data_IF_209764603362
#
_entry.id   IF_209764603362
#
_cell.length_a   1.000
_cell.length_b   1.000
_cell.length_c   1.000
_cell.angle_alpha   90.00
_cell.angle_beta   90.00
_cell.angle_gamma   90.00
#
_symmetry.space_group_name_H-M   'P 1'
#
loop_
_entity.id
_entity.type
_entity.pdbx_description
1 polymer ?
#
# COMPACT_ATOMS: atom_id res chain seq x y z
N UNK A 1 -31.20 39.35 -41.27
CA UNK A 1 -30.36 37.56 -41.28
C UNK A 1 -28.40 38.02 -40.67
N UNK A 2 -28.23 39.24 -40.40
CA UNK A 2 -27.10 39.70 -39.88
C UNK A 2 -27.02 39.67 -38.18
N UNK A 3 -28.04 39.75 -37.85
CA UNK A 3 -28.55 40.02 -36.12
C UNK A 3 -28.20 38.69 -35.56
N UNK A 4 -29.09 37.11 -35.91
CA UNK A 4 -28.71 35.63 -35.87
C UNK A 4 -27.44 35.77 -35.86
N UNK A 5 -26.64 35.99 -36.44
CA UNK A 5 -25.49 35.29 -36.73
C UNK A 5 -24.24 36.07 -35.75
N UNK A 6 -24.07 37.41 -35.25
CA UNK A 6 -23.59 37.64 -34.12
C UNK A 6 -24.17 37.05 -32.45
N UNK A 7 -25.46 36.88 -32.58
CA UNK A 7 -25.73 36.06 -31.38
C UNK A 7 -25.07 34.76 -31.38
N UNK A 8 -25.27 33.81 -32.29
CA UNK A 8 -24.60 32.62 -32.60
C UNK A 8 -22.68 32.68 -32.22
N UNK A 9 -22.13 34.06 -32.52
CA UNK A 9 -20.71 33.82 -32.50
C UNK A 9 -20.39 34.34 -31.11
N UNK A 10 -21.36 35.12 -30.51
CA UNK A 10 -20.91 35.52 -28.69
C UNK A 10 -21.21 34.44 -28.07
N UNK A 11 -22.13 33.26 -28.46
CA UNK A 11 -22.71 32.01 -27.79
C UNK A 11 -21.50 30.86 -27.40
N UNK A 12 -20.64 30.89 -28.91
CA UNK A 12 -19.22 29.90 -29.30
C UNK A 12 -18.32 30.70 -28.20
N UNK A 13 -18.39 31.66 -27.74
CA UNK A 13 -17.08 32.10 -27.11
C UNK A 13 -17.35 32.41 -26.21
N UNK A 14 -18.98 32.38 -25.40
CA UNK A 14 -19.00 31.79 -24.06
C UNK A 14 -18.85 30.45 -23.70
N UNK A 15 -19.05 29.55 -24.70
CA UNK A 15 -18.83 28.23 -24.02
C UNK A 15 -17.15 28.01 -24.46
N UNK A 16 -16.32 28.61 -24.90
CA UNK A 16 -14.65 28.57 -24.94
C UNK A 16 -14.03 28.75 -23.66
N UNK A 17 -14.84 29.68 -22.98
CA UNK A 17 -14.31 30.11 -21.27
C UNK A 17 -14.24 29.38 -20.73
N UNK A 18 -14.91 28.06 -21.14
CA UNK A 18 -14.74 26.75 -19.61
C UNK A 18 -13.29 26.54 -19.78
N UNK A 19 -12.66 27.52 -18.84
CA UNK A 19 -11.18 27.57 -19.04
C UNK A 19 -11.11 25.99 -18.25
N UNK A 20 -10.41 24.96 -18.57
CA UNK A 20 -9.40 24.11 -18.28
C UNK A 20 -8.98 24.76 -17.85
N UNK A 21 -8.88 24.91 -16.06
CA UNK A 21 -7.83 24.64 -15.12
C UNK A 21 -7.36 23.17 -15.22
N UNK A 22 -6.03 23.54 -15.66
CA UNK A 22 -5.22 22.39 -15.41
C UNK A 22 -4.76 23.07 -14.01
N UNK A 23 -5.43 22.05 -13.24
CA UNK A 23 -5.07 21.86 -11.63
C UNK A 23 -3.76 21.48 -11.95
N UNK A 24 -2.70 22.03 -12.00
CA UNK A 24 -1.25 21.72 -12.07
C UNK A 24 -0.74 21.25 -10.55
N UNK A 25 -0.93 19.48 -10.18
CA UNK A 25 -0.11 19.49 -9.23
C UNK A 25 0.86 20.32 -8.83
N UNK A 26 0.27 20.81 -7.10
CA UNK A 26 1.24 21.25 -6.25
C UNK A 26 2.00 20.78 -5.20
N UNK A 27 3.13 21.63 -4.71
CA UNK A 27 3.98 20.79 -3.31
C UNK A 27 3.37 21.50 -2.50
N UNK A 28 2.77 20.71 -1.28
CA UNK A 28 2.46 21.31 0.24
C UNK A 28 3.73 20.57 1.00
N UNK A 29 3.61 21.66 1.65
CA UNK A 29 5.26 21.62 2.65
C UNK A 29 4.70 21.78 3.96
N UNK A 30 4.35 20.62 5.05
CA UNK A 30 4.29 20.88 6.70
C UNK A 30 5.05 21.72 7.19
N UNK A 31 4.74 22.16 8.20
CA UNK A 31 5.21 23.08 8.75
C UNK A 31 4.54 23.23 10.41
N UNK A 32 4.98 23.90 11.49
CA UNK A 32 5.24 24.18 12.86
C UNK A 32 5.03 23.22 13.73
N UNK A 33 5.25 21.60 13.46
CA UNK A 33 5.41 20.78 14.22
C UNK A 33 4.31 19.98 14.23
N UNK A 34 3.65 19.30 15.87
CA UNK A 34 2.32 18.91 15.21
C UNK A 34 1.59 19.52 15.40
N UNK A 35 0.05 18.89 14.84
CA UNK A 35 -0.75 19.22 14.17
C UNK A 35 -1.89 18.29 13.87
N UNK A 36 -3.16 19.27 12.94
CA UNK A 36 -3.69 17.96 12.46
C UNK A 36 -3.84 18.11 10.78
N UNK A 37 -4.20 17.06 10.20
CA UNK A 37 -4.50 17.47 8.38
C UNK A 37 -5.06 18.23 8.35
N UNK A 38 -5.95 18.27 8.84
CA UNK A 38 -7.01 19.11 8.18
C UNK A 38 -6.93 20.73 8.37
N UNK A 39 -5.58 21.59 9.18
CA UNK A 39 -5.75 22.29 10.11
C UNK A 39 -4.63 23.03 8.32
N UNK A 40 -5.28 24.24 8.08
CA UNK A 40 -4.44 24.83 6.87
C UNK A 40 -3.11 25.41 6.95
N UNK A 41 -3.26 25.76 8.59
CA UNK A 41 -2.02 26.39 9.00
C UNK A 41 -0.46 25.73 8.82
N UNK A 42 -1.09 24.83 8.96
CA UNK A 42 0.22 23.25 9.31
C UNK A 42 0.90 22.90 7.18
N UNK A 43 0.01 24.16 6.38
CA UNK A 43 0.47 23.76 5.17
C UNK A 43 0.99 24.62 4.01
N UNK A 44 2.07 24.84 3.44
CA UNK A 44 3.02 25.86 2.94
C UNK A 44 2.97 25.26 1.07
N UNK A 45 3.11 26.19 0.55
CA UNK A 45 3.91 25.58 -1.03
C UNK A 45 5.25 25.66 -1.37
N UNK A 46 6.25 26.12 0.09
CA UNK A 46 7.98 26.05 -0.17
C UNK A 46 7.94 25.13 1.66
N UNK A 47 9.06 24.91 1.42
CA UNK A 47 9.73 23.81 2.54
C UNK A 47 9.92 25.16 3.90
N UNK A 48 9.09 25.01 5.24
CA UNK A 48 9.51 26.45 5.97
C UNK A 48 8.86 27.58 5.76
N UNK A 49 8.20 27.81 4.39
CA UNK A 49 7.55 28.86 3.96
C UNK A 49 6.54 29.26 5.14
N UNK A 50 5.92 30.67 4.32
CA UNK A 50 4.83 31.50 5.49
C UNK A 50 3.77 31.58 4.13
N UNK A 51 3.77 31.03 2.82
CA UNK A 51 2.06 31.29 1.82
C UNK A 51 2.07 30.40 2.33
N UNK A 52 0.52 30.81 2.43
CA UNK A 52 -0.68 29.86 3.14
C UNK A 52 -1.25 29.35 1.36
N UNK A 53 -1.66 28.69 1.08
CA UNK A 53 -2.79 27.36 0.55
C UNK A 53 -3.93 27.47 0.32
N UNK A 54 -4.54 27.67 -0.47
CA UNK A 54 -6.34 28.00 -0.12
C UNK A 54 -6.84 26.88 0.52
N UNK A 55 -6.62 25.57 0.14
CA UNK A 55 -7.03 24.37 0.32
C UNK A 55 -5.62 23.20 1.08
N UNK A 56 -6.08 22.48 2.11
CA UNK A 56 -5.32 20.91 2.41
C UNK A 56 -5.09 20.60 0.86
N UNK A 57 -3.78 19.07 0.89
CA UNK A 57 -3.61 18.55 -0.07
C UNK A 57 -4.90 17.56 -0.67
N UNK A 58 -4.72 17.51 -1.92
CA UNK A 58 -5.91 16.79 -2.95
C UNK A 58 -4.87 15.80 -3.40
N UNK A 59 -5.94 14.94 -4.35
CA UNK A 59 -5.50 13.54 -4.94
C UNK A 59 -5.06 14.37 -6.12
N UNK A 60 -3.97 15.08 -6.65
CA UNK A 60 -3.06 15.48 -7.58
C UNK A 60 -1.98 16.37 -6.66
N UNK A 61 -1.73 16.65 -5.62
CA UNK A 61 -0.78 17.24 -5.20
C UNK A 61 0.05 16.19 -4.07
N UNK A 62 1.14 16.79 -4.53
CA UNK A 62 2.44 15.60 -3.40
C UNK A 62 2.91 16.76 -1.82
N UNK A 63 2.67 15.57 -1.43
CA UNK A 63 3.10 16.56 0.60
C UNK A 63 4.59 15.95 0.79
N UNK A 64 4.94 16.77 1.36
CA UNK A 64 6.34 17.12 2.00
C UNK A 64 6.34 17.18 4.07
N UNK A 65 7.13 16.03 4.24
CA UNK A 65 7.06 16.50 5.76
C UNK A 65 9.03 16.15 5.80
N UNK A 66 9.47 17.57 5.75
CA UNK A 66 10.60 17.76 5.77
C UNK A 66 11.58 18.45 6.71
N UNK A 67 12.94 18.94 6.65
CA UNK A 67 13.61 19.48 7.65
C UNK A 67 13.10 21.29 7.90
N UNK A 68 12.03 21.84 7.22
CA UNK A 68 10.88 22.62 6.92
C UNK A 68 9.62 22.55 8.34
N UNK A 69 9.54 21.24 8.32
CA UNK A 69 8.05 20.86 9.42
C UNK A 69 8.19 21.39 10.93
N UNK A 70 9.78 21.74 11.21
CA UNK A 70 9.72 22.27 12.38
C UNK A 70 9.15 21.37 13.65
N UNK A 71 9.55 20.07 13.71
CA UNK A 71 9.52 18.69 13.98
C UNK A 71 10.09 19.18 15.34
N UNK A 72 10.05 18.75 17.06
CA UNK A 72 10.79 19.23 17.79
C UNK A 72 10.90 17.93 18.68
N UNK A 73 11.62 17.46 19.65
CA UNK A 73 11.04 15.87 20.79
C UNK A 73 9.44 16.14 21.20
N UNK A 74 8.70 17.63 21.31
CA UNK A 74 7.79 17.95 22.23
C UNK A 74 6.91 17.80 21.37
N UNK A 75 7.31 18.07 19.85
CA UNK A 75 6.72 18.26 19.01
C UNK A 75 6.67 18.00 18.12
N UNK A 76 5.74 16.62 17.57
CA UNK A 76 6.28 15.51 16.33
C UNK A 76 5.28 14.76 15.97
N UNK A 77 4.05 15.21 16.08
CA UNK A 77 2.94 14.10 15.63
C UNK A 77 2.10 14.39 14.77
N UNK A 78 1.90 14.11 13.64
CA UNK A 78 0.89 14.20 12.51
C UNK A 78 -0.23 13.40 12.66
N UNK A 79 -1.32 13.85 12.70
CA UNK A 79 -2.95 13.42 13.13
C UNK A 79 -3.58 13.25 11.91
N UNK A 80 -3.86 12.67 10.84
CA UNK A 80 -5.02 12.31 10.26
C UNK A 80 -6.26 12.41 10.90
N UNK A 81 -7.40 13.48 11.05
CA UNK A 81 -8.32 13.61 11.67
C UNK A 81 -9.71 13.97 10.43
N UNK A 82 -9.37 13.61 9.46
CA UNK A 82 -9.93 13.62 7.93
C UNK A 82 -9.21 12.31 7.10
N UNK A 83 -10.30 11.96 6.28
CA UNK A 83 -9.90 11.43 5.21
C UNK A 83 -8.43 12.05 4.55
N UNK A 84 -7.64 11.60 4.19
CA UNK A 84 -6.36 12.23 3.85
C UNK A 84 -6.59 12.07 1.89
N UNK A 85 -6.20 12.72 1.11
CA UNK A 85 -5.83 12.51 -0.20
C UNK A 85 -4.60 13.20 -0.57
N UNK A 86 -3.47 12.23 -1.35
CA UNK A 86 -2.38 12.95 -1.91
C UNK A 86 -1.96 12.34 -2.95
N UNK A 87 -1.34 12.87 -3.91
CA UNK A 87 -0.30 12.16 -4.79
C UNK A 87 0.49 11.40 -4.36
N UNK A 88 1.89 11.96 -4.45
CA UNK A 88 3.33 11.49 -3.63
C UNK A 88 2.82 11.70 -2.13
N UNK A 89 3.06 11.25 -1.54
CA UNK A 89 3.34 11.90 -0.28
C UNK A 89 5.36 11.12 0.84
N UNK A 90 5.75 12.23 1.03
CA UNK A 90 7.17 12.01 1.57
C UNK A 90 7.57 12.80 2.73
N UNK A 91 8.28 12.06 3.47
CA UNK A 91 8.31 12.09 5.01
C UNK A 91 9.97 12.12 4.49
N UNK A 92 10.88 12.86 4.63
CA UNK A 92 12.57 12.66 4.53
C UNK A 92 13.31 14.00 4.95
N UNK A 93 14.21 14.40 5.21
CA UNK A 93 15.39 15.19 5.87
C UNK A 93 14.51 15.94 6.81
N UNK A 94 13.50 15.43 7.93
CA UNK A 94 13.27 16.28 9.32
C UNK A 94 14.60 15.41 10.26
N UNK A 95 15.00 16.63 11.47
CA UNK A 95 16.26 15.83 12.19
C UNK A 95 15.37 14.82 13.40
N UNK A 96 14.00 15.57 13.46
CA UNK A 96 13.52 14.55 14.88
C UNK A 96 12.49 13.55 13.51
N UNK A 97 12.31 12.04 13.97
CA UNK A 97 11.43 11.30 13.37
C UNK A 97 10.30 11.70 13.52
N UNK A 98 8.61 11.81 12.80
CA UNK A 98 7.49 12.34 12.89
C UNK A 98 6.70 11.14 13.64
N UNK A 99 5.72 11.72 13.99
CA UNK A 99 4.51 10.11 14.08
C UNK A 99 3.84 10.66 13.48
N UNK A 100 2.93 9.66 12.29
CA UNK A 100 2.37 9.70 12.20
C UNK A 100 0.83 9.09 12.28
N UNK A 101 -0.23 9.52 12.46
CA UNK A 101 -0.87 8.49 13.02
C UNK A 101 -2.74 8.94 12.87
N UNK A 102 -3.66 8.57 13.18
CA UNK A 102 -5.17 8.97 13.27
C UNK A 102 -5.74 9.21 14.42
N UNK A 103 -6.66 10.18 14.08
CA UNK A 103 -7.91 10.14 14.95
C UNK A 103 -8.91 10.01 14.76
N UNK A 104 -9.86 8.32 15.33
CA UNK A 104 -10.84 8.04 15.31
C UNK A 104 -10.42 6.92 13.68
N UNK A 105 -11.15 6.41 13.22
CA UNK A 105 -10.96 5.15 12.03
C UNK A 105 -10.98 6.15 10.77
N UNK A 106 -9.69 6.71 10.17
CA UNK A 106 -9.47 7.80 8.78
C UNK A 106 -8.73 6.08 7.99
N UNK A 107 -8.63 6.89 6.39
CA UNK A 107 -8.07 6.81 5.72
C UNK A 107 -7.10 7.47 4.98
N UNK A 108 -6.05 7.07 4.43
CA UNK A 108 -5.54 7.93 3.30
C UNK A 108 -5.07 7.39 2.29
N UNK A 109 -5.17 8.08 1.04
CA UNK A 109 -5.58 7.65 -0.26
C UNK A 109 -4.32 8.56 -0.69
N UNK A 110 -2.83 7.15 -1.25
CA UNK A 110 -1.85 7.91 -1.95
C UNK A 110 -2.47 7.88 -3.51
N UNK A 111 -2.42 8.57 -4.16
CA UNK A 111 -2.56 8.49 -5.74
C UNK A 111 -1.11 8.66 -7.01
N UNK A 112 -0.16 8.48 -6.01
CA UNK A 112 1.15 8.46 -6.17
C UNK A 112 2.03 7.29 -5.28
N UNK A 113 3.25 7.66 -5.34
CA UNK A 113 3.94 6.79 -4.29
C UNK A 113 4.54 7.20 -2.79
N UNK A 114 5.06 6.88 -2.19
CA UNK A 114 5.45 7.01 -0.96
C UNK A 114 6.54 6.59 -0.49
N UNK A 115 7.29 7.68 0.44
CA UNK A 115 8.36 8.27 1.12
C UNK A 115 8.30 7.88 2.67
N UNK A 116 8.73 6.70 3.28
CA UNK A 116 8.17 7.17 5.01
C UNK A 116 9.86 7.36 5.34
N UNK A 117 10.17 8.11 6.64
CA UNK A 117 11.90 8.90 6.70
C UNK A 117 11.92 7.49 7.77
N UNK A 118 13.35 7.05 8.26
CA UNK A 118 13.58 6.25 8.65
C UNK A 118 13.38 6.93 10.18
N UNK A 119 13.24 5.80 11.43
CA UNK A 119 13.23 6.24 12.53
C UNK A 119 11.95 6.68 13.06
N UNK A 120 11.06 7.05 11.77
CA UNK A 120 9.59 7.23 12.62
C UNK A 120 9.10 5.58 13.24
N UNK A 121 8.36 6.30 14.02
CA UNK A 121 7.28 5.14 14.87
C UNK A 121 6.61 4.23 13.67
N UNK A 122 5.74 3.36 14.08
CA UNK A 122 4.93 2.68 13.05
C UNK A 122 3.91 3.67 12.61
N UNK A 123 3.63 4.01 11.36
CA UNK A 123 2.55 4.73 10.80
C UNK A 123 1.32 3.92 11.45
N UNK A 124 0.69 4.43 12.03
CA UNK A 124 -0.61 3.88 12.66
C UNK A 124 -1.93 4.88 11.89
N UNK A 125 -2.64 4.22 11.13
CA UNK A 125 -3.38 4.53 9.98
C UNK A 125 -4.16 3.18 9.61
N UNK A 126 -5.57 3.59 9.75
CA UNK A 126 -6.54 2.02 9.81
C UNK A 126 -6.37 1.60 8.12
N UNK A 127 -6.25 2.40 7.08
CA UNK A 127 -6.89 2.08 5.54
C UNK A 127 -6.00 3.23 4.96
N UNK A 128 -4.66 2.46 4.01
CA UNK A 128 -3.78 3.09 3.41
C UNK A 128 -4.22 2.54 2.00
N UNK A 129 -4.57 3.69 1.03
CA UNK A 129 -4.68 2.90 -0.50
C UNK A 129 -3.76 3.63 -1.50
N UNK A 130 -3.35 2.98 -2.06
CA UNK A 130 -2.48 3.29 -3.35
C UNK A 130 -3.64 2.76 -4.69
N UNK A 131 -4.33 4.19 -5.15
CA UNK A 131 -5.19 4.48 -5.39
C UNK A 131 -4.73 4.49 -7.20
N UNK A 132 -5.75 4.11 -7.64
CA UNK A 132 -5.60 3.88 -9.43
C UNK A 132 -5.25 5.14 -9.92
N UNK A 133 -4.09 5.66 -10.71
CA UNK A 133 -4.37 6.55 -11.46
C UNK A 133 -4.14 6.39 -12.88
N UNK A 134 -3.09 4.83 -13.10
CA UNK A 134 -2.60 4.71 -14.43
C UNK A 134 -0.94 4.85 -14.28
N UNK A 135 -0.50 5.68 -13.34
CA UNK A 135 1.07 5.84 -12.95
C UNK A 135 1.94 4.61 -12.16
N UNK A 136 2.88 4.19 -12.41
CA UNK A 136 3.84 3.59 -12.20
C UNK A 136 3.95 4.00 -10.68
N UNK A 137 3.98 3.00 -9.15
CA UNK A 137 4.32 3.72 -7.95
C UNK A 137 5.42 3.00 -7.24
N UNK A 138 5.70 3.45 -6.48
CA UNK A 138 6.99 3.03 -5.41
C UNK A 138 6.75 3.23 -3.83
N UNK A 139 6.92 2.25 -3.08
CA UNK A 139 6.84 2.49 -1.79
C UNK A 139 8.23 1.79 -1.42
N UNK A 140 8.82 3.31 -0.79
CA UNK A 140 10.03 3.35 -0.31
C UNK A 140 9.79 3.22 1.70
N UNK A 141 10.24 2.16 2.34
CA UNK A 141 9.58 2.08 3.94
C UNK A 141 10.70 2.98 4.57
N UNK A 142 12.08 2.96 4.26
CA UNK A 142 13.26 3.20 5.61
C UNK A 142 13.09 2.68 6.37
N UNK A 143 12.45 0.92 6.45
CA UNK A 143 12.75 0.16 7.32
C UNK A 143 11.41 0.90 8.34
N UNK A 144 10.49 1.53 8.30
CA UNK A 144 8.99 2.16 8.66
C UNK A 144 8.12 0.96 8.63
N UNK A 145 7.47 0.54 9.74
CA UNK A 145 6.21 -0.50 10.08
C UNK A 145 4.95 0.44 9.69
N UNK A 146 4.25 -0.23 9.05
CA UNK A 146 2.98 -0.03 9.32
C UNK A 146 2.18 -0.75 10.37
N UNK A 147 1.30 0.03 10.91
CA UNK A 147 0.31 -0.84 12.02
C UNK A 147 -0.30 -1.40 11.64
N UNK A 148 -1.43 -1.68 12.51
CA UNK A 148 -2.40 -2.28 12.04
C UNK A 148 -3.60 -1.88 11.21
N UNK A 149 -2.87 -2.34 10.00
CA UNK A 149 -3.02 -1.31 8.62
C UNK A 149 -3.55 -2.21 7.35
N UNK A 150 -4.94 -1.75 7.15
CA UNK A 150 -5.10 -2.58 5.76
C UNK A 150 -4.54 -2.02 4.35
N UNK A 151 -3.58 -2.13 3.42
CA UNK A 151 -3.19 -1.33 2.45
C UNK A 151 -3.23 -1.99 1.61
N UNK A 152 -4.18 -1.22 0.30
CA UNK A 152 -5.03 -1.86 -0.60
C UNK A 152 -4.29 -1.30 -1.52
N UNK A 153 -3.64 -2.09 -2.77
CA UNK A 153 -3.04 -1.64 -3.82
C UNK A 153 -4.06 -1.56 -5.20
N UNK A 154 -4.86 -0.43 -5.42
CA UNK A 154 -5.71 -0.23 -6.65
C UNK A 154 -4.81 -0.12 -8.02
N UNK A 155 -3.63 0.24 -8.00
CA UNK A 155 -2.98 0.69 -9.04
C UNK A 155 -3.28 -0.39 -9.90
N UNK A 156 -3.57 -0.07 -11.40
CA UNK A 156 -3.78 -1.26 -12.36
C UNK A 156 -2.12 -1.37 -13.16
N UNK A 157 -1.41 -0.32 -12.91
CA UNK A 157 -0.65 0.05 -13.52
C UNK A 157 0.36 -1.11 -12.98
N UNK A 158 1.20 -0.19 -11.85
CA UNK A 158 1.97 -1.00 -11.24
C UNK A 158 2.41 -0.61 -9.88
N UNK A 159 2.70 -1.28 -8.83
CA UNK A 159 3.49 -0.57 -7.50
C UNK A 159 4.67 -1.99 -7.30
N UNK A 160 5.41 -0.90 -7.23
CA UNK A 160 7.30 -1.62 -6.80
C UNK A 160 7.78 -1.30 -5.50
N UNK A 161 8.26 -2.00 -4.66
CA UNK A 161 8.92 -1.96 -3.28
C UNK A 161 10.61 -1.60 -3.48
N UNK A 162 10.73 -0.66 -3.41
CA UNK A 162 12.38 0.17 -3.17
C UNK A 162 13.30 -0.29 -2.06
N UNK A 163 12.71 -1.04 -1.03
CA UNK A 163 13.12 -1.17 0.22
C UNK A 163 12.59 -2.94 0.66
N UNK A 164 12.78 -3.18 1.68
CA UNK A 164 12.05 -4.25 2.72
C UNK A 164 11.27 -3.68 3.26
N UNK A 165 9.91 -4.11 2.81
CA UNK A 165 8.18 -3.13 3.80
C UNK A 165 7.97 -4.47 4.64
N UNK A 166 7.73 -3.75 5.55
CA UNK A 166 6.74 -4.89 7.01
C UNK A 166 5.16 -3.75 6.85
N UNK A 167 4.54 -4.63 6.53
CA UNK A 167 2.89 -4.51 6.31
C UNK A 167 2.61 -5.00 7.97
N UNK A 168 2.37 -4.34 8.88
CA UNK A 168 1.88 -5.01 10.02
C UNK A 168 0.48 -6.02 10.07
N UNK A 169 -0.53 -5.91 9.44
CA UNK A 169 -1.48 -6.58 9.30
C UNK A 169 -1.78 -7.27 7.72
N UNK A 170 -2.61 -6.29 6.90
CA UNK A 170 -2.96 -7.19 5.65
C UNK A 170 -2.76 -6.36 4.38
N UNK A 171 -2.09 -6.65 3.38
CA UNK A 171 -1.89 -6.17 1.91
C UNK A 171 -3.00 -7.28 1.06
N UNK A 172 -4.20 -6.06 0.52
CA UNK A 172 -4.84 -6.80 -0.21
C UNK A 172 -4.32 -5.83 -1.75
N UNK A 173 -3.92 -6.76 -2.60
CA UNK A 173 -3.47 -6.77 -3.89
C UNK A 173 -5.19 -7.02 -5.00
N UNK A 174 -5.26 -5.84 -5.42
CA UNK A 174 -6.64 -6.04 -5.87
C UNK A 174 -6.61 -5.81 -7.36
N UNK A 175 -5.76 -5.30 -8.04
CA UNK A 175 -5.80 -5.16 -9.33
C UNK A 175 -3.77 -4.95 -9.79
N UNK A 176 -4.07 -4.76 -10.83
CA UNK A 176 -2.61 -4.04 -11.38
C UNK A 176 -1.15 -4.94 -11.00
N UNK A 177 0.14 -4.59 -10.98
CA UNK A 177 1.17 -5.67 -10.55
C UNK A 177 1.70 -5.01 -9.17
N UNK A 178 1.94 -6.12 -8.63
CA UNK A 178 3.22 -6.02 -7.45
C UNK A 178 4.16 -6.01 -7.51
N UNK A 179 5.36 -5.61 -7.66
CA UNK A 179 6.82 -5.99 -7.63
C UNK A 179 7.17 -6.00 -6.24
N UNK A 180 8.13 -7.03 -5.59
CA UNK A 180 8.77 -6.96 -4.29
C UNK A 180 10.48 -6.69 -4.79
N UNK A 181 10.50 -6.53 -6.34
CA UNK A 181 11.58 -6.15 -6.53
C UNK A 181 13.28 -7.38 -5.88
N UNK A 182 12.82 -8.23 -5.51
CA UNK A 182 13.64 -9.11 -4.80
C UNK A 182 13.97 -8.31 -2.95
N UNK A 183 13.92 -7.55 -2.92
CA UNK A 183 13.02 -7.37 -1.23
C UNK A 183 12.28 -8.09 -0.78
N UNK A 184 12.68 -7.93 1.10
CA UNK A 184 11.83 -8.86 2.20
C UNK A 184 10.42 -8.40 2.13
N UNK A 185 9.29 -8.91 1.78
CA UNK A 185 8.18 -8.79 2.32
C UNK A 185 7.45 -9.61 3.43
N UNK A 186 7.00 -8.21 4.67
CA UNK A 186 6.55 -8.97 5.99
C UNK A 186 5.41 -8.83 6.28
N UNK A 187 4.17 -9.27 6.45
CA UNK A 187 2.47 -9.57 6.67
C UNK A 187 2.00 -10.44 7.43
N UNK A 188 0.86 -10.07 8.13
CA UNK A 188 0.44 -11.24 8.77
C UNK A 188 -0.67 -11.58 7.37
N UNK A 189 -1.36 -11.05 6.36
CA UNK A 189 -2.24 -11.73 5.72
C UNK A 189 -1.87 -10.35 3.92
N UNK A 190 -1.73 -11.80 3.25
CA UNK A 190 -1.99 -11.18 1.78
C UNK A 190 -3.05 -11.77 1.08
N UNK A 191 -3.79 -10.76 0.55
CA UNK A 191 -5.07 -11.45 0.05
C UNK A 191 -5.41 -10.98 -1.66
N UNK A 192 -4.97 -11.78 -2.94
CA UNK A 192 -5.15 -11.24 -4.35
C UNK A 192 -6.30 -11.99 -4.76
N UNK A 193 -7.21 -12.75 -4.30
CA UNK A 193 -8.43 -13.76 -4.43
C UNK A 193 -9.82 -12.54 -4.65
N UNK A 194 -9.77 -11.41 -4.36
CA UNK A 194 -10.45 -10.61 -4.45
C UNK A 194 -11.22 -9.90 -5.70
N UNK A 195 -12.20 -9.73 -6.29
CA UNK A 195 -12.39 -8.81 -8.10
C UNK A 195 -12.05 -9.64 -8.82
N UNK A 196 -12.20 -8.95 -9.64
CA UNK A 196 -12.22 -9.64 -11.30
C UNK A 196 -11.21 -8.68 -12.05
N UNK A 197 -10.81 -8.29 -11.62
CA UNK A 197 -9.27 -7.12 -12.51
C UNK A 197 -8.00 -8.40 -12.29
N UNK A 198 -7.62 -8.31 -13.27
CA UNK A 198 -6.13 -8.82 -13.67
C UNK A 198 -5.42 -8.46 -12.66
N UNK A 199 -4.98 -9.48 -11.84
CA UNK A 199 -3.32 -8.94 -10.34
C UNK A 199 -2.32 -10.01 -11.31
N UNK A 200 -1.04 -9.25 -11.22
CA UNK A 200 0.29 -9.55 -11.19
C UNK A 200 0.96 -9.38 -10.22
N UNK A 201 1.58 -10.94 -9.33
CA UNK A 201 2.65 -10.42 -8.36
C UNK A 201 3.60 -10.94 -8.81
N UNK A 202 5.15 -10.09 -8.96
CA UNK A 202 6.28 -10.36 -9.36
C UNK A 202 6.91 -10.32 -7.31
N UNK A 203 7.47 -11.65 -7.37
CA UNK A 203 8.50 -12.32 -5.69
C UNK A 203 9.72 -12.31 -6.57
N UNK A 204 10.70 -12.46 -8.00
CA UNK A 204 11.68 -11.59 -8.05
C UNK A 204 12.57 -12.70 -7.21
N UNK A 205 13.62 -12.38 -6.12
CA UNK A 205 14.22 -13.28 -5.14
C UNK A 205 13.52 -13.22 -3.57
N UNK A 206 13.11 -12.81 -3.35
CA UNK A 206 12.03 -12.21 -2.74
C UNK A 206 11.93 -13.19 -0.97
N UNK A 207 12.06 -12.83 0.00
CA UNK A 207 11.67 -13.90 1.49
C UNK A 207 10.55 -13.11 1.65
N UNK A 208 9.19 -13.75 1.67
CA UNK A 208 8.23 -13.29 1.92
C UNK A 208 7.86 -13.88 3.50
N UNK A 209 7.63 -13.33 4.42
CA UNK A 209 7.21 -13.34 6.21
C UNK A 209 6.01 -13.32 6.28
N UNK A 210 5.31 -14.50 6.74
CA UNK A 210 3.86 -14.24 7.17
C UNK A 210 4.27 -14.82 8.80
N UNK A 211 3.56 -14.03 9.20
CA UNK A 211 3.97 -13.66 10.85
C UNK A 211 2.83 -13.37 11.44
N UNK A 212 1.66 -14.51 11.26
CA UNK A 212 0.62 -14.65 12.45
C UNK A 212 0.26 -15.56 12.65
N UNK A 213 -0.05 -16.41 13.64
CA UNK A 213 -0.71 -18.16 14.02
C UNK A 213 -1.84 -18.14 13.03
N UNK A 214 -2.62 -17.66 12.49
CA UNK A 214 -3.20 -17.56 11.27
C UNK A 214 -2.97 -17.29 9.92
N UNK A 215 -2.06 -16.66 9.25
CA UNK A 215 -1.29 -15.93 8.51
C UNK A 215 -2.11 -16.54 7.52
N UNK A 216 -2.34 -15.79 6.71
CA UNK A 216 -3.30 -16.12 4.91
C UNK A 216 -2.27 -15.62 3.71
N UNK A 217 -1.81 -16.63 3.15
CA UNK A 217 -1.42 -16.09 1.43
C UNK A 217 -2.31 -16.51 0.64
N UNK A 218 -3.07 -15.79 0.29
CA UNK A 218 -4.56 -16.11 -0.52
C UNK A 218 -4.22 -15.94 -2.21
N UNK A 219 -3.86 -16.47 -2.76
CA UNK A 219 -3.79 -16.43 -4.62
C UNK A 219 -4.59 -17.07 -5.22
N UNK A 220 -5.67 -17.86 -4.64
CA UNK A 220 -7.18 -19.01 -5.32
C UNK A 220 -7.73 -18.20 -5.94
N UNK A 221 -7.35 -17.40 -6.79
CA UNK A 221 -8.02 -16.95 -8.37
C UNK A 221 -7.45 -16.98 -9.85
N UNK A 222 -8.66 -17.06 -10.31
CA UNK A 222 -7.96 -17.36 -11.75
C UNK A 222 -7.78 -16.02 -12.35
N UNK A 223 -7.98 -14.68 -11.55
CA UNK A 223 -7.25 -13.21 -12.27
C UNK A 223 -6.11 -13.02 -11.77
N UNK A 224 -5.46 -13.75 -10.57
CA UNK A 224 -4.21 -13.67 -10.57
C UNK A 224 -2.78 -14.47 -11.12
N UNK A 225 -1.58 -13.69 -11.54
CA UNK A 225 -0.96 -14.02 -12.27
C UNK A 225 0.15 -14.46 -10.88
N UNK A 226 0.75 -15.37 -10.67
CA UNK A 226 2.18 -15.39 -9.75
C UNK A 226 3.47 -15.83 -10.66
N UNK A 227 4.32 -14.88 -10.26
CA UNK A 227 5.77 -14.93 -11.28
C UNK A 227 6.54 -15.02 -9.93
N UNK A 228 6.95 -16.35 -9.47
CA UNK A 228 7.35 -16.59 -8.34
C UNK A 228 9.31 -16.52 -8.15
N UNK A 229 9.18 -16.72 -9.51
CA UNK A 229 10.92 -16.32 -9.26
C UNK A 229 11.94 -17.42 -8.40
N UNK A 230 12.91 -17.12 -8.08
CA UNK A 230 13.44 -17.81 -6.63
C UNK A 230 13.11 -17.40 -5.66
N UNK A 231 11.93 -17.03 -5.09
CA UNK A 231 11.57 -16.49 -3.86
C UNK A 231 11.24 -17.41 -2.38
N UNK A 232 10.98 -17.17 -1.54
CA UNK A 232 10.78 -18.46 -0.20
C UNK A 232 9.62 -17.48 0.43
N UNK A 233 8.76 -18.17 1.02
CA UNK A 233 7.58 -17.92 1.63
C UNK A 233 7.58 -19.02 2.38
N UNK A 234 7.87 -17.78 3.91
CA UNK A 234 8.08 -18.20 5.16
C UNK A 234 6.49 -18.42 5.98
N UNK A 235 5.65 -19.32 6.31
CA UNK A 235 4.91 -19.01 7.65
C UNK A 235 5.65 -19.45 8.83
N UNK A 236 6.20 -18.26 9.53
CA UNK A 236 6.57 -18.30 10.92
C UNK A 236 6.36 -18.69 11.95
N UNK A 237 5.21 -18.56 12.02
CA UNK A 237 4.25 -18.69 13.34
C UNK A 237 2.90 -19.84 13.30
N UNK A 238 2.93 -19.93 11.84
CA UNK A 238 1.30 -21.16 11.78
C UNK A 238 0.95 -21.93 12.87
N UNK A 239 -0.18 -21.63 13.09
CA UNK A 239 -0.61 -23.15 14.01
C UNK A 239 -1.55 -23.71 13.62
N UNK A 240 -1.95 -24.73 12.64
CA UNK A 240 -2.65 -25.51 12.16
C UNK A 240 -4.00 -25.75 13.41
N UNK A 241 -3.77 -26.28 14.69
CA UNK A 241 -4.88 -27.06 15.50
C UNK A 241 -5.66 -25.66 15.77
N UNK A 242 -5.71 -24.55 15.32
CA UNK A 242 -6.45 -23.54 15.49
C UNK A 242 -7.09 -22.59 14.13
N UNK A 243 -6.47 -23.24 13.20
CA UNK A 243 -6.89 -22.62 11.60
C UNK A 243 -6.67 -24.16 11.08
N UNK A 244 -7.39 -24.98 11.16
CA UNK A 244 -7.61 -26.76 10.46
C UNK A 244 -8.64 -26.36 9.20
N UNK A 245 -8.78 -25.01 8.88
CA UNK A 245 -9.96 -24.95 7.28
C UNK A 245 -9.22 -23.72 6.31
N UNK A 246 -9.56 -24.61 5.34
CA UNK A 246 -9.28 -23.74 3.79
C UNK A 246 -9.26 -22.40 3.75
N UNK A 247 -9.27 -21.71 4.93
CA UNK A 247 -9.09 -20.08 5.18
C UNK A 247 -8.12 -19.58 5.13
N UNK A 248 -7.33 -20.43 5.92
CA UNK A 248 -5.53 -19.99 6.20
C UNK A 248 -4.49 -20.55 5.53
N UNK A 249 -3.15 -20.36 5.56
CA UNK A 249 -2.05 -21.22 5.02
C UNK A 249 -1.97 -20.50 4.25
N UNK A 250 -1.13 -21.28 3.33
CA UNK A 250 -1.35 -20.79 1.30
C UNK A 250 -2.24 -21.39 0.50
N UNK A 251 -3.30 -20.48 -0.22
CA UNK A 251 -4.31 -20.86 -0.69
C UNK A 251 -4.13 -20.26 -2.13
N UNK A 252 -4.40 -21.46 -3.13
CA UNK A 252 -3.48 -22.18 -4.11
C UNK A 252 -4.33 -21.46 -5.46
N UNK A 253 -4.45 -20.85 -6.27
CA UNK A 253 -5.01 -21.78 -7.73
C UNK A 253 -4.59 -22.48 -8.63
N UNK A 254 -5.45 -23.23 -9.58
CA UNK A 254 -4.43 -24.44 -10.47
C UNK A 254 -3.41 -23.30 -12.14
N UNK A 255 -2.48 -23.72 -12.12
CA UNK A 255 -1.73 -23.58 -12.57
C UNK A 255 -0.70 -22.45 -12.11
N UNK A 256 -0.51 -22.17 -11.11
CA UNK A 256 0.29 -21.59 -9.96
C UNK A 256 1.33 -22.28 -9.80
N UNK A 257 2.57 -21.53 -9.97
CA UNK A 257 4.12 -21.84 -9.79
C UNK A 257 4.84 -21.64 -8.48
N UNK A 258 4.62 -21.63 -7.36
CA UNK A 258 5.29 -21.31 -6.53
C UNK A 258 7.57 -22.45 -6.55
N UNK A 259 8.08 -21.04 -5.66
CA UNK A 259 9.58 -21.47 -6.00
C UNK A 259 9.32 -22.38 -4.13
N UNK A 260 10.05 -22.18 -2.82
CA UNK A 260 10.18 -22.21 -1.48
C UNK A 260 8.96 -22.02 -1.21
N UNK A 261 8.68 -22.77 -0.39
CA UNK A 261 7.75 -22.60 1.11
C UNK A 261 7.69 -23.57 2.23
N UNK A 262 7.62 -22.62 3.28
CA UNK A 262 8.25 -23.29 4.63
C UNK A 262 7.21 -23.14 5.44
N UNK A 263 6.77 -23.56 6.23
CA UNK A 263 5.61 -23.86 7.73
C UNK A 263 7.18 -24.16 8.84
N UNK A 264 7.41 -22.71 9.69
CA UNK A 264 8.23 -23.17 10.03
C UNK A 264 8.22 -23.32 11.98
N UNK A 265 7.21 -23.34 12.35
CA UNK A 265 6.67 -23.96 13.50
C UNK A 265 6.76 -25.19 13.64
N UNK A 266 7.63 -25.82 14.27
CA UNK A 266 8.22 -27.46 14.61
C UNK A 266 7.17 -28.02 15.13
N UNK A 267 6.18 -27.36 15.93
CA UNK A 267 5.10 -27.90 16.98
C UNK A 267 4.36 -29.59 16.06
N UNK A 268 3.80 -30.15 16.83
CA UNK A 268 2.96 -31.06 16.33
C UNK A 268 1.26 -30.44 15.61
N UNK A 269 1.53 -29.34 16.40
CA UNK A 269 0.16 -28.58 15.61
C UNK A 269 0.49 -27.90 15.00
N UNK A 270 1.43 -27.18 15.05
CA UNK A 270 2.60 -25.95 13.62
C UNK A 270 2.51 -26.01 12.47
N UNK A 271 2.52 -27.64 11.67
CA UNK A 271 2.57 -27.28 10.89
C UNK A 271 1.59 -26.91 10.07
N UNK A 272 1.84 -26.79 8.29
CA UNK A 272 0.84 -25.99 7.53
C UNK A 272 -0.02 -25.73 7.14
N UNK A 273 -1.43 -25.02 6.82
CA UNK A 273 -2.38 -25.32 5.79
C UNK A 273 -1.84 -25.23 3.87
N UNK A 274 -1.63 -25.65 3.44
CA UNK A 274 -1.94 -25.82 1.73
C UNK A 274 -2.91 -26.31 0.94
N UNK A 275 -3.85 -25.29 0.34
CA UNK A 275 -5.16 -26.22 -0.15
C UNK A 275 -5.70 -24.55 -1.18
N UNK A 276 -6.55 -25.20 -1.58
CA UNK A 276 -7.42 -23.85 -2.21
C UNK A 276 -8.63 -24.54 -2.99
N UNK A 277 -9.68 -23.47 -3.72
CA UNK A 277 -10.61 -24.15 -4.35
C UNK A 277 -10.54 -24.08 -5.81
N UNK A 278 -9.86 -24.84 -6.20
CA UNK A 278 -9.27 -25.35 -7.93
C UNK A 278 -9.48 -26.68 -8.44
N UNK A 279 -9.48 -26.93 -9.75
CA UNK A 279 -9.45 -27.99 -10.42
C UNK A 279 -8.20 -28.48 -10.55
N UNK A 280 -7.33 -27.24 -10.80
CA UNK A 280 -5.95 -27.57 -11.59
C UNK A 280 -4.65 -27.76 -10.75
N UNK A 281 -3.34 -28.43 -11.47
CA UNK A 281 -2.41 -28.26 -10.73
C UNK A 281 -1.73 -27.44 -10.46
N UNK A 282 -0.84 -27.44 -9.10
CA UNK A 282 0.18 -26.59 -8.38
C UNK A 282 1.40 -26.91 -8.38
N UNK A 283 2.05 -26.34 -8.65
CA UNK A 283 3.99 -26.51 -9.07
C UNK A 283 4.82 -25.99 -7.64
N UNK A 284 5.65 -26.60 -7.33
CA UNK A 284 6.17 -25.97 -6.20
C UNK A 284 7.83 -26.66 -6.59
N UNK A 285 9.22 -26.15 -6.20
CA UNK A 285 10.44 -26.16 -6.09
C UNK A 285 10.60 -26.96 -4.94
N UNK A 286 10.23 -26.64 -3.50
CA UNK A 286 9.91 -27.33 -2.34
C UNK A 286 9.23 -26.67 -1.55
N UNK A 287 8.39 -27.62 -0.51
CA UNK A 287 8.02 -27.44 0.36
C UNK A 287 7.91 -28.02 1.59
N UNK A 288 8.03 -27.44 2.59
CA UNK A 288 8.52 -27.85 3.64
C UNK A 288 7.42 -27.85 5.41
N UNK A 289 7.19 -28.55 5.52
CA UNK A 289 6.84 -28.32 6.80
C UNK A 289 7.16 -29.11 8.11
N UNK A 290 7.78 -28.06 8.75
CA UNK A 290 8.29 -28.68 10.05
C UNK A 290 7.79 -29.51 11.06
N UNK A 291 6.55 -29.18 11.23
CA UNK A 291 5.60 -29.77 12.36
C UNK A 291 4.69 -30.43 11.03
N UNK A 292 3.70 -30.49 11.71
CA UNK A 292 2.13 -31.82 10.97
C UNK A 292 1.29 -30.78 10.09
N UNK A 293 1.64 -30.86 8.80
CA UNK A 293 1.07 -30.13 7.92
C UNK A 293 -0.08 -30.70 7.18
N UNK A 294 -0.70 -30.21 6.44
CA UNK A 294 -2.03 -30.69 5.48
C UNK A 294 -2.12 -29.83 4.64
N UNK A 295 -2.42 -30.94 3.65
CA UNK A 295 -2.23 -30.44 2.14
C UNK A 295 -3.94 -31.07 1.53
N UNK A 296 -4.54 -30.56 1.13
CA UNK A 296 -5.73 -30.10 0.32
C UNK A 296 -5.51 -30.02 -0.74
N UNK A 297 -6.44 -31.07 -2.05
CA UNK A 297 -6.74 -30.88 -3.20
C UNK A 297 -8.13 -31.10 -3.88
#
# INVERSE_FOLDING_TARGET
>A
MLQKKIIKTISIFLFLLLSFTKVFAANYYWVGGSGAWSDINHWRTTSGGTTYPSVVPGPGDNTFFDGGSGFTASSKTVTLDVTGNVHNITFSGSSVAPTFTQSGLQTLNIYGSSVWQSGMPVVNIANIYYRHTGEAKTITSNGVITGNSNIFLEEENSISLTDAFIASYAIWHQTGTFNTNGYSLTTKHYYANNGTKPQTLNLGSSNVYMTDYASTFNTNSSYITLNAGTSHIHFTVFDKANNDNYFYGLLTYGGQTFYNVTFENATSNGGGTLGGNHSGKVYFNKVEFKGDGAVYG
#
